data_IF_547639290299
#
_entry.id   IF_547639290299
#
_cell.length_a   1.000
_cell.length_b   1.000
_cell.length_c   1.000
_cell.angle_alpha   90.00
_cell.angle_beta   90.00
_cell.angle_gamma   90.00
#
_symmetry.space_group_name_H-M   'P 1'
#
loop_
_entity.id
_entity.type
_entity.pdbx_description
1 polymer ?
#
# COMPACT_ATOMS: atom_id res chain seq x y z
N UNK A 1 27.18 7.83 -7.86
CA UNK A 1 25.79 7.62 -9.16
C UNK A 1 25.58 6.47 -8.37
N UNK A 2 24.14 6.52 -7.93
CA UNK A 2 23.77 5.00 -7.76
C UNK A 2 23.02 4.76 -8.85
N UNK A 3 23.34 2.89 -9.25
CA UNK A 3 23.29 2.45 -10.49
C UNK A 3 21.71 2.82 -11.04
N UNK A 4 21.13 2.71 -12.33
CA UNK A 4 19.78 2.86 -12.97
C UNK A 4 19.79 1.05 -12.51
N UNK A 5 18.42 1.20 -11.70
CA UNK A 5 17.59 -0.03 -11.20
C UNK A 5 16.34 -0.37 -12.12
N UNK A 6 16.19 -1.42 -12.96
CA UNK A 6 15.15 -1.81 -13.43
C UNK A 6 13.91 -2.11 -12.52
N UNK A 7 12.41 -1.63 -12.03
CA UNK A 7 11.66 -2.09 -11.34
C UNK A 7 10.41 -2.19 -12.11
N UNK A 8 9.85 -3.14 -11.57
CA UNK A 8 8.54 -4.07 -11.91
C UNK A 8 7.38 -3.03 -11.09
N UNK A 9 6.46 -3.25 -11.30
CA UNK A 9 5.51 -2.41 -10.65
C UNK A 9 4.20 -3.20 -10.98
N UNK A 10 3.59 -4.30 -10.54
CA UNK A 10 2.26 -4.33 -10.30
C UNK A 10 1.24 -3.58 -10.06
N UNK A 11 0.34 -3.17 -10.87
CA UNK A 11 -0.96 -1.84 -10.80
C UNK A 11 -0.34 -0.23 -11.11
N UNK A 12 -1.14 0.07 -11.93
CA UNK A 12 -0.20 1.30 -12.65
C UNK A 12 -1.12 2.54 -12.14
N UNK A 13 -2.11 2.68 -11.20
CA UNK A 13 -2.65 3.16 -10.38
C UNK A 13 -1.96 4.11 -9.46
N UNK A 14 -2.20 3.26 -8.32
CA UNK A 14 -1.67 4.09 -7.20
C UNK A 14 0.25 3.86 -7.50
N UNK A 15 0.78 2.81 -7.91
CA UNK A 15 1.82 2.44 -8.52
C UNK A 15 2.58 3.74 -8.94
N UNK A 16 1.67 4.21 -9.98
CA UNK A 16 2.59 5.50 -11.14
C UNK A 16 2.88 6.28 -9.52
N UNK A 17 2.62 6.77 -8.64
CA UNK A 17 3.28 7.38 -7.47
C UNK A 17 5.06 7.01 -7.30
N UNK A 18 4.70 5.50 -6.73
CA UNK A 18 6.24 5.28 -6.83
C UNK A 18 6.80 5.32 -7.71
N UNK A 19 6.59 4.71 -8.71
CA UNK A 19 6.94 4.74 -10.54
C UNK A 19 7.19 6.38 -10.70
N UNK A 20 6.91 7.24 -10.68
CA UNK A 20 7.09 8.70 -10.79
C UNK A 20 8.73 9.22 -10.20
N UNK A 21 8.68 8.56 -8.56
CA UNK A 21 9.64 9.03 -7.98
C UNK A 21 10.89 8.65 -8.49
N UNK A 22 10.36 7.02 -8.68
CA UNK A 22 11.76 6.20 -9.00
C UNK A 22 12.38 6.50 -10.84
N UNK A 23 11.53 7.03 -11.79
CA UNK A 23 11.76 7.54 -12.69
C UNK A 23 12.64 9.00 -12.44
N UNK A 24 11.92 9.97 -11.59
CA UNK A 24 12.78 11.54 -11.46
C UNK A 24 14.21 10.70 -10.41
N UNK A 25 14.49 9.85 -9.98
CA UNK A 25 15.80 9.06 -9.57
C UNK A 25 16.48 8.50 -10.28
N UNK A 26 16.30 8.72 -11.79
CA UNK A 26 16.76 8.23 -12.81
C UNK A 26 16.79 6.52 -12.98
N UNK A 27 15.58 5.97 -12.59
CA UNK A 27 15.60 4.34 -12.23
C UNK A 27 14.55 4.24 -13.66
N UNK A 28 14.16 2.74 -14.15
CA UNK A 28 14.06 2.20 -15.21
C UNK A 28 12.38 1.79 -14.78
N UNK A 29 11.23 2.03 -14.85
CA UNK A 29 10.28 0.98 -15.10
C UNK A 29 9.40 0.56 -15.20
N UNK A 30 8.83 -0.49 -15.36
CA UNK A 30 7.66 -1.53 -16.05
C UNK A 30 6.09 -1.13 -15.46
N UNK A 31 5.07 -0.75 -15.76
CA UNK A 31 3.95 -1.34 -15.28
C UNK A 31 3.42 -1.98 -15.50
N UNK A 32 2.70 -2.84 -14.55
CA UNK A 32 1.92 -4.00 -15.53
C UNK A 32 0.63 -3.27 -15.12
N UNK A 33 -0.26 -3.76 -16.18
CA UNK A 33 -1.55 -3.17 -15.91
C UNK A 33 -2.89 -3.72 -17.02
N UNK A 34 -3.60 -3.02 -17.25
CA UNK A 34 -4.67 -3.50 -18.36
C UNK A 34 -4.21 -3.05 -19.23
N UNK A 35 -4.82 -3.92 -20.82
CA UNK A 35 -4.27 -3.19 -22.07
C UNK A 35 -4.35 -1.49 -22.59
N UNK A 36 -5.76 -1.53 -22.29
CA UNK A 36 -5.98 0.06 -22.20
C UNK A 36 -4.95 1.33 -21.70
N UNK A 37 -4.57 1.16 -20.02
CA UNK A 37 -3.64 1.78 -19.46
C UNK A 37 -2.15 1.82 -20.01
N UNK A 38 -1.94 -0.13 -20.62
CA UNK A 38 -0.72 0.07 -21.07
C UNK A 38 -0.39 1.23 -22.10
N UNK A 39 -1.27 1.11 -23.04
CA UNK A 39 -1.56 1.42 -24.83
C UNK A 39 -1.55 3.17 -23.83
N UNK A 40 -2.46 3.70 -23.13
CA UNK A 40 -2.44 5.26 -22.68
C UNK A 40 -0.52 5.52 -22.21
N UNK A 41 -0.25 4.65 -21.73
CA UNK A 41 0.58 4.74 -20.84
C UNK A 41 2.02 4.97 -21.52
N UNK A 42 2.04 3.87 -22.77
CA UNK A 42 3.25 4.23 -23.71
C UNK A 42 2.70 4.96 -24.56
N UNK A 43 2.19 5.93 -24.63
CA UNK A 43 1.94 6.86 -25.53
C UNK A 43 2.18 7.55 -24.80
N UNK A 44 1.42 8.27 -23.33
CA UNK A 44 1.60 9.51 -23.23
C UNK A 44 2.48 9.65 -21.52
N UNK A 45 2.81 8.54 -20.76
CA UNK A 45 3.17 8.44 -20.03
C UNK A 45 2.02 8.55 -19.24
N UNK A 46 3.22 7.81 -17.39
CA UNK A 46 1.88 8.93 -16.73
C UNK A 46 2.05 10.10 -15.94
N UNK A 47 1.48 10.62 -15.38
CA UNK A 47 1.06 12.61 -14.79
C UNK A 47 0.67 12.66 -13.26
N UNK A 48 1.64 12.34 -12.30
CA UNK A 48 1.09 12.80 -11.06
C UNK A 48 1.41 14.56 -10.34
N UNK A 49 0.35 14.53 -10.16
CA UNK A 49 0.16 15.91 -9.34
C UNK A 49 0.70 15.88 -8.04
N UNK A 50 1.66 16.87 -7.19
CA UNK A 50 1.90 16.97 -6.39
C UNK A 50 2.19 17.98 -5.38
N UNK A 51 1.74 18.34 -4.18
CA UNK A 51 1.53 19.27 -3.15
C UNK A 51 2.70 20.06 -3.56
N UNK A 52 3.42 20.78 -3.28
CA UNK A 52 4.25 21.88 -3.00
C UNK A 52 4.33 22.37 -1.55
N UNK A 53 5.42 22.15 -0.59
CA UNK A 53 5.61 22.85 0.56
C UNK A 53 5.64 24.70 1.05
N UNK A 54 5.39 25.27 0.06
CA UNK A 54 5.28 26.49 -0.23
C UNK A 54 3.58 27.22 -0.51
N UNK A 55 2.76 25.49 -0.83
CA UNK A 55 1.48 25.82 -1.56
C UNK A 55 1.32 25.64 -2.92
N UNK A 56 0.24 25.41 -3.11
CA UNK A 56 0.07 24.97 -4.65
C UNK A 56 0.84 23.58 -5.08
N UNK A 57 0.37 23.21 -6.46
CA UNK A 57 0.50 21.88 -7.13
C UNK A 57 1.50 21.47 -8.27
N UNK A 58 2.04 20.98 -8.10
CA UNK A 58 3.00 20.24 -9.16
C UNK A 58 2.35 19.45 -9.95
N UNK A 59 2.47 19.25 -11.54
CA UNK A 59 1.97 18.12 -12.33
C UNK A 59 3.26 17.51 -13.02
N UNK A 60 3.77 16.65 -12.13
CA UNK A 60 5.13 15.85 -13.04
C UNK A 60 4.97 14.83 -14.41
N UNK A 61 5.14 15.20 -15.55
CA UNK A 61 5.04 14.47 -16.55
C UNK A 61 6.21 13.20 -16.84
N UNK A 62 5.88 11.88 -16.43
CA UNK A 62 7.21 10.59 -16.70
C UNK A 62 7.95 10.97 -18.22
N UNK A 63 7.35 11.66 -19.07
CA UNK A 63 8.26 11.98 -20.17
C UNK A 63 9.29 12.89 -19.90
N UNK A 64 9.28 13.67 -18.66
CA UNK A 64 10.08 14.45 -18.39
C UNK A 64 11.55 14.08 -18.00
N UNK A 65 11.43 12.79 -16.93
CA UNK A 65 12.03 12.51 -16.31
C UNK A 65 13.15 11.39 -16.54
N UNK A 66 14.16 11.45 -15.69
CA UNK A 66 15.65 11.00 -16.53
C UNK A 66 15.37 9.14 -16.46
N UNK A 67 14.52 8.30 -15.89
CA UNK A 67 14.08 7.09 -15.95
C UNK A 67 13.11 6.59 -17.62
N UNK A 68 13.47 5.33 -17.79
CA UNK A 68 12.32 5.16 -18.68
C UNK A 68 11.58 4.70 -18.10
N UNK A 69 9.98 4.97 -18.66
CA UNK A 69 8.96 4.17 -18.68
C UNK A 69 8.08 3.31 -19.61
N UNK A 70 8.07 2.15 -19.27
CA UNK A 70 6.63 1.31 -20.27
C UNK A 70 5.55 0.83 -19.07
N UNK A 71 4.86 0.41 -20.37
CA UNK A 71 3.42 -0.64 -19.43
C UNK A 71 3.17 -1.67 -20.22
N UNK A 72 2.81 -2.70 -20.07
CA UNK A 72 3.20 -4.17 -20.12
C UNK A 72 1.77 -4.86 -19.63
N UNK A 73 1.39 -6.13 -20.23
CA UNK A 73 0.84 -7.19 -19.57
C UNK A 73 1.36 -8.06 -18.58
N UNK A 74 0.27 -8.61 -18.07
CA UNK A 74 1.11 -9.32 -16.82
C UNK A 74 1.83 -10.70 -17.89
N UNK A 75 1.57 -10.99 -18.91
CA UNK A 75 2.00 -12.23 -19.72
C UNK A 75 3.14 -11.61 -20.25
N UNK A 76 3.84 -10.47 -20.65
CA UNK A 76 4.63 -9.87 -21.37
C UNK A 76 5.85 -9.41 -20.64
N UNK A 77 6.32 -9.73 -19.31
CA UNK A 77 7.67 -9.27 -18.35
C UNK A 77 8.32 -10.67 -17.86
N UNK A 78 9.43 -10.42 -17.57
CA UNK A 78 9.79 -11.67 -16.90
C UNK A 78 10.71 -11.54 -15.65
N UNK A 79 10.21 -11.79 -14.58
CA UNK A 79 10.24 -11.10 -13.20
C UNK A 79 12.31 -11.20 -13.04
N UNK A 80 12.64 -11.98 -13.44
CA UNK A 80 14.17 -12.49 -13.44
C UNK A 80 14.83 -10.82 -14.05
N UNK A 81 13.85 -9.96 -15.29
CA UNK A 81 15.33 -8.94 -15.60
C UNK A 81 15.20 -7.93 -14.36
N UNK A 82 14.34 -7.97 -13.81
CA UNK A 82 14.44 -6.83 -12.36
C UNK A 82 14.78 -6.66 -11.00
N UNK A 83 15.38 -5.84 -10.71
CA UNK A 83 16.04 -5.53 -9.27
C UNK A 83 14.92 -6.03 -8.08
N UNK A 84 13.62 -5.43 -8.14
CA UNK A 84 12.66 -5.05 -7.63
C UNK A 84 11.38 -5.18 -8.05
N UNK A 85 10.65 -6.08 -7.55
CA UNK A 85 8.85 -6.02 -7.41
C UNK A 85 8.13 -5.29 -7.15
N UNK A 86 7.44 -4.07 -7.37
CA UNK A 86 6.94 -3.27 -6.41
C UNK A 86 4.94 -4.25 -6.61
N UNK A 87 4.79 -4.47 -5.56
CA UNK A 87 2.95 -4.82 -5.32
C UNK A 87 2.10 -4.00 -4.95
N UNK A 88 1.38 -3.44 -6.39
CA UNK A 88 0.68 -2.53 -5.95
C UNK A 88 -1.07 -2.13 -6.10
N UNK A 89 -1.90 -3.20 -6.31
CA UNK A 89 -2.80 -3.54 -6.60
C UNK A 89 -3.30 -4.15 -5.41
N UNK A 90 -4.59 -4.03 -5.38
CA UNK A 90 -4.91 -4.40 -3.79
C UNK A 90 -5.53 -6.55 -3.50
N UNK A 91 -4.89 -6.39 -2.52
CA UNK A 91 -4.85 -8.03 -2.56
C UNK A 91 -6.17 -8.92 -3.43
N UNK A 92 -7.34 -8.68 -3.40
CA UNK A 92 -7.77 -9.59 -4.28
C UNK A 92 -7.88 -9.44 -5.77
N UNK A 93 -7.42 -8.75 -5.99
CA UNK A 93 -6.56 -7.97 -7.58
C UNK A 93 -5.77 -9.15 -8.08
N UNK A 94 -4.73 -9.98 -7.09
CA UNK A 94 -3.41 -10.97 -7.56
C UNK A 94 -4.56 -12.55 -7.93
N UNK A 95 -5.54 -12.73 -7.53
CA UNK A 95 -6.60 -13.95 -7.68
C UNK A 95 -7.08 -13.78 -9.50
N UNK A 96 -6.65 -12.74 -9.91
CA UNK A 96 -7.01 -12.50 -11.13
C UNK A 96 -6.00 -12.92 -12.56
N UNK A 97 -6.89 -13.85 -13.27
CA UNK A 97 -5.71 -14.53 -14.69
C UNK A 97 -4.66 -13.54 -15.23
N UNK A 98 -3.30 -13.86 -15.83
CA UNK A 98 -2.21 -13.61 -15.69
C UNK A 98 -1.74 -12.96 -14.56
N UNK A 99 -2.20 -12.42 -13.79
CA UNK A 99 -1.62 -11.59 -12.46
C UNK A 99 -0.89 -12.80 -11.56
N UNK A 100 -2.30 -13.86 -11.55
CA UNK A 100 -1.72 -14.92 -10.41
C UNK A 100 -0.46 -16.04 -10.68
N UNK A 101 -0.90 -15.92 -12.51
CA UNK A 101 0.56 -16.55 -12.84
C UNK A 101 2.13 -15.74 -12.94
N UNK A 102 2.02 -14.48 -12.98
CA UNK A 102 2.81 -12.96 -13.15
C UNK A 102 3.52 -13.55 -11.25
N UNK A 103 2.78 -13.45 -10.09
CA UNK A 103 3.09 -13.71 -8.80
C UNK A 103 3.44 -15.21 -8.45
N UNK A 104 3.51 -15.96 -8.97
CA UNK A 104 4.17 -17.66 -9.28
C UNK A 104 5.53 -17.23 -10.06
N UNK A 105 5.45 -16.52 -11.17
CA UNK A 105 6.67 -16.49 -11.56
C UNK A 105 7.82 -15.48 -11.12
N UNK A 106 7.55 -14.91 -10.14
CA UNK A 106 7.95 -13.61 -9.00
C UNK A 106 8.73 -14.98 -8.17
N UNK A 107 8.01 -15.68 -7.51
CA UNK A 107 8.35 -16.69 -6.83
C UNK A 107 9.08 -17.37 -7.35
N UNK A 108 9.26 -18.10 -8.24
CA UNK A 108 10.31 -19.16 -8.97
C UNK A 108 11.13 -18.54 -9.20
N UNK A 109 11.39 -17.63 -9.48
CA UNK A 109 12.39 -16.25 -9.84
C UNK A 109 13.78 -15.77 -8.84
N UNK A 110 12.48 -15.64 -8.00
CA UNK A 110 13.12 -15.42 -6.47
C UNK A 110 13.61 -14.01 -6.80
N UNK A 111 12.65 -13.08 -7.43
CA UNK A 111 13.11 -11.74 -7.70
C UNK A 111 12.17 -11.01 -6.11
N UNK A 112 13.15 -9.85 -5.45
CA UNK A 112 12.69 -9.10 -4.83
C UNK A 112 11.46 -8.11 -4.59
N UNK A 113 10.81 -8.63 -3.59
CA UNK A 113 9.73 -7.77 -3.74
C UNK A 113 9.27 -6.87 -3.09
N UNK A 114 8.57 -5.81 -2.91
CA UNK A 114 8.17 -5.03 -1.94
C UNK A 114 6.88 -4.82 -2.27
N UNK A 115 5.75 -5.03 -1.39
CA UNK A 115 4.49 -4.91 -1.23
C UNK A 115 4.07 -3.15 -0.64
N UNK A 116 3.27 -2.43 -1.41
CA UNK A 116 2.91 -1.47 -1.10
C UNK A 116 1.48 -1.23 -0.92
N UNK A 117 1.17 -2.50 -0.71
CA UNK A 117 -0.79 -2.83 -0.09
C UNK A 117 -0.85 -2.36 1.59
N UNK A 118 -1.95 -2.10 2.23
CA UNK A 118 -2.64 -2.01 3.03
C UNK A 118 -2.73 -3.68 3.86
N UNK A 119 -2.93 -4.43 2.99
CA UNK A 119 -3.04 -5.65 3.88
C UNK A 119 -1.31 -6.49 3.43
N UNK A 120 -0.46 -6.86 4.31
CA UNK A 120 0.49 -7.58 4.70
C UNK A 120 0.14 -9.09 3.41
N UNK A 121 1.15 -9.04 2.71
CA UNK A 121 1.00 -10.62 2.13
C UNK A 121 1.61 -11.75 3.14
N UNK A 122 0.67 -12.72 3.01
CA UNK A 122 0.62 -13.68 4.13
C UNK A 122 2.93 -14.04 3.77
N UNK A 123 3.20 -14.25 3.16
CA UNK A 123 5.23 -14.49 3.11
C UNK A 123 5.76 -13.47 4.33
N UNK A 124 5.13 -12.10 4.26
CA UNK A 124 5.42 -10.96 4.85
C UNK A 124 5.53 -11.95 6.50
N UNK A 125 4.03 -11.92 6.72
CA UNK A 125 3.64 -12.26 8.02
C UNK A 125 4.33 -13.09 9.08
N UNK A 126 4.81 -14.49 7.66
CA UNK A 126 5.73 -15.28 8.31
C UNK A 126 7.23 -14.83 8.57
N UNK A 127 7.93 -13.48 8.86
CA UNK A 127 8.85 -12.99 9.04
C UNK A 127 8.90 -12.68 10.46
N UNK A 128 7.42 -12.56 10.91
CA UNK A 128 7.64 -11.80 12.10
C UNK A 128 7.90 -12.96 13.19
N UNK A 129 8.93 -12.48 13.65
CA UNK A 129 9.15 -13.57 15.22
C UNK A 129 8.09 -13.91 16.11
N UNK A 130 8.15 -14.98 16.18
CA UNK A 130 6.71 -16.05 17.15
C UNK A 130 5.34 -15.18 16.96
N UNK A 131 4.93 -14.75 15.59
CA UNK A 131 4.02 -14.74 15.41
C UNK A 131 3.37 -16.30 14.56
N UNK A 132 2.46 -16.82 15.29
CA UNK A 132 1.88 -18.39 14.89
C UNK A 132 0.87 -17.72 13.14
N UNK A 133 0.92 -18.18 12.02
CA UNK A 133 0.46 -17.91 11.21
C UNK A 133 -0.57 -18.71 10.24
N UNK A 134 -1.09 -20.13 11.04
CA UNK A 134 -1.73 -20.50 11.46
C UNK A 134 -3.65 -20.02 11.37
N UNK A 135 -4.65 -20.52 10.05
CA UNK A 135 -5.53 -19.66 10.31
C UNK A 135 -5.62 -18.46 9.76
N UNK A 136 -4.43 -17.15 9.61
CA UNK A 136 -4.74 -16.28 8.99
C UNK A 136 -4.99 -16.37 7.73
N UNK A 137 -4.95 -17.64 6.79
CA UNK A 137 -5.52 -17.58 5.44
C UNK A 137 -6.98 -17.08 5.55
N UNK A 138 -8.15 -17.16 6.30
CA UNK A 138 -9.35 -16.56 6.48
C UNK A 138 -9.58 -15.06 6.16
N UNK A 139 -8.24 -14.19 6.54
CA UNK A 139 -8.56 -12.88 6.16
C UNK A 139 -8.16 -12.81 4.44
N UNK A 140 -7.76 -13.81 4.27
CA UNK A 140 -7.22 -13.69 2.15
C UNK A 140 -8.11 -14.01 1.60
N UNK A 141 -8.71 -13.22 0.29
CA UNK A 141 -9.51 -13.66 -1.11
C UNK A 141 -9.01 -14.24 -1.53
N UNK A 142 -7.65 -14.64 -1.41
CA UNK A 142 -7.11 -16.42 -2.13
C UNK A 142 -5.86 -16.51 -1.35
N UNK A 143 -5.87 -16.80 -0.22
CA UNK A 143 -4.47 -17.19 -0.02
C UNK A 143 -3.69 -18.37 -0.81
N UNK A 144 -3.56 -18.83 -1.39
CA UNK A 144 -2.86 -19.42 -2.48
C UNK A 144 -1.94 -18.81 -3.50
N UNK A 145 -2.65 -17.68 -3.94
CA UNK A 145 -1.83 -16.80 -4.52
C UNK A 145 -0.52 -16.43 -4.37
N UNK A 146 -0.02 -16.61 -2.80
CA UNK A 146 0.80 -16.31 -1.95
C UNK A 146 1.66 -17.32 -1.61
N UNK A 147 1.20 -18.67 -2.00
CA UNK A 147 1.79 -20.15 -1.67
C UNK A 147 3.35 -19.96 -2.39
N UNK A 148 4.25 -19.50 -4.00
CA UNK A 148 5.20 -19.72 -4.40
C UNK A 148 5.83 -18.66 -3.75
N UNK A 149 5.97 -17.24 -3.35
CA UNK A 149 6.40 -16.53 -2.95
C UNK A 149 7.19 -17.12 -1.31
N UNK A 150 8.87 -16.99 -1.31
CA UNK A 150 9.69 -17.57 -0.48
C UNK A 150 9.42 -15.75 0.87
N UNK A 151 9.23 -15.82 2.11
CA UNK A 151 9.50 -14.99 2.93
C UNK A 151 10.47 -14.10 2.81
N UNK A 152 11.71 -14.80 2.69
CA UNK A 152 12.92 -13.76 2.25
C UNK A 152 12.99 -12.93 1.59
N UNK A 153 12.39 -13.18 0.52
CA UNK A 153 12.55 -12.03 -0.80
C UNK A 153 11.08 -11.37 -0.40
N UNK A 154 10.20 -11.08 0.15
CA UNK A 154 9.51 -10.27 0.23
C UNK A 154 9.15 -9.38 1.76
N UNK A 155 8.88 -8.03 1.33
CA UNK A 155 8.85 -6.95 2.36
C UNK A 155 7.77 -6.31 2.21
N UNK A 156 7.58 -5.61 3.28
CA UNK A 156 6.25 -4.57 3.33
C UNK A 156 6.59 -3.35 3.43
N UNK A 157 6.11 -2.30 2.67
CA UNK A 157 5.69 -0.85 3.23
C UNK A 157 4.51 -0.48 3.68
N UNK A 158 4.63 0.58 4.72
CA UNK A 158 3.36 1.25 4.69
C UNK A 158 2.98 2.73 3.66
N UNK A 159 1.94 2.22 3.00
CA UNK A 159 1.57 3.06 1.81
C UNK A 159 0.93 4.42 2.94
N UNK A 160 1.42 5.24 3.27
CA UNK A 160 1.25 6.87 4.02
C UNK A 160 0.59 7.82 2.87
N UNK A 161 1.48 7.44 1.84
CA UNK A 161 0.69 8.53 0.83
C UNK A 161 -0.81 8.49 0.39
N UNK A 162 -1.49 9.95 0.42
CA UNK A 162 -2.41 9.39 -0.27
C UNK A 162 -2.95 10.36 -1.54
N UNK A 163 -3.57 9.45 -2.15
CA UNK A 163 -3.33 9.85 -3.86
C UNK A 163 -4.50 9.11 -4.35
N UNK A 164 -5.36 9.60 -5.42
CA UNK A 164 -6.65 9.03 -5.97
C UNK A 164 -6.06 10.14 -7.23
N UNK A 165 -6.84 9.40 -8.19
CA UNK A 165 -7.28 10.16 -9.77
C UNK A 165 -8.48 10.76 -9.29
N UNK A 166 -8.84 12.10 -9.59
CA UNK A 166 -9.80 13.04 -9.86
C UNK A 166 -10.95 12.27 -11.06
N UNK A 167 -12.18 12.62 -10.70
CA UNK A 167 -13.35 12.34 -11.62
C UNK A 167 -13.43 13.25 -12.63
N UNK A 168 -13.45 12.07 -13.98
CA UNK A 168 -13.19 12.48 -15.43
C UNK A 168 -12.25 12.74 -15.64
N UNK A 169 -10.60 12.43 -14.93
CA UNK A 169 -9.23 12.54 -15.41
C UNK A 169 -9.37 11.17 -16.18
N UNK A 170 -8.26 11.65 -17.18
CA UNK A 170 -7.51 10.28 -17.43
C UNK A 170 -6.88 8.91 -16.82
N UNK A 171 -6.87 7.61 -17.41
CA UNK A 171 -6.20 6.94 -15.91
C UNK A 171 -4.67 6.80 -15.98
N UNK A 172 -4.14 7.65 -16.98
CA UNK A 172 -2.86 7.97 -15.96
C UNK A 172 -2.49 8.96 -15.36
N UNK A 173 -3.59 9.24 -14.67
CA UNK A 173 -3.15 10.56 -13.59
C UNK A 173 -3.79 10.42 -12.36
N UNK A 174 -2.86 11.08 -11.59
CA UNK A 174 -3.01 10.75 -10.07
C UNK A 174 -2.22 12.15 -9.48
N UNK A 175 -3.91 12.26 -8.09
CA UNK A 175 -3.33 13.06 -7.56
C UNK A 175 -2.67 12.74 -5.90
N UNK A 176 -1.54 13.90 -5.81
CA UNK A 176 -1.65 13.69 -4.04
C UNK A 176 -2.48 14.29 -3.29
N UNK A 177 -3.00 13.56 -2.58
CA UNK A 177 -3.63 14.78 -0.97
C UNK A 177 -3.22 14.94 -0.16
N UNK A 178 -2.29 13.61 0.42
CA UNK A 178 -1.50 13.86 1.89
C UNK A 178 -0.26 13.93 0.86
N UNK A 179 1.35 14.00 1.40
CA UNK A 179 2.26 13.81 0.79
C UNK A 179 2.80 13.33 1.48
N UNK A 180 2.98 12.34 2.27
CA UNK A 180 3.49 11.85 2.97
C UNK A 180 4.51 10.26 2.48
N UNK A 181 5.17 9.92 3.30
CA UNK A 181 6.22 8.60 3.00
C UNK A 181 6.34 7.44 2.97
N UNK A 182 6.38 6.60 2.08
CA UNK A 182 6.56 5.40 1.64
C UNK A 182 7.53 4.74 2.93
N UNK A 183 6.56 4.00 4.07
CA UNK A 183 7.86 3.50 5.09
C UNK A 183 7.86 1.53 4.79
N UNK A 184 8.99 1.59 4.38
CA UNK A 184 9.43 -0.05 4.17
C UNK A 184 10.42 -0.30 4.94
N UNK A 185 10.16 -1.85 5.58
CA UNK A 185 11.20 -2.70 5.89
C UNK A 185 12.13 -3.22 5.68
N UNK A 186 13.13 -3.49 5.96
CA UNK A 186 14.52 -4.01 5.94
C UNK A 186 13.85 -5.29 5.14
N UNK A 187 14.60 -6.07 3.91
CA UNK A 187 14.73 -7.39 3.18
C UNK A 187 14.88 -8.32 4.67
N UNK A 188 15.08 -9.45 4.75
CA UNK A 188 15.87 -10.34 5.27
C UNK A 188 17.06 -10.35 5.09
N UNK A 189 17.97 -10.20 3.71
CA UNK A 189 18.81 -10.07 2.85
C UNK A 189 19.37 -8.80 3.20
N UNK A 190 20.37 -9.09 3.42
CA UNK A 190 21.07 -6.87 2.89
C UNK A 190 21.23 -6.52 1.76
N UNK A 191 21.79 -7.33 0.96
CA UNK A 191 21.45 -7.78 -0.88
C UNK A 191 20.18 -7.07 -1.47
N UNK A 192 19.28 -7.09 -0.49
CA UNK A 192 18.08 -6.47 -1.30
C UNK A 192 17.46 -5.32 -0.68
N UNK A 193 17.94 -4.91 0.52
CA UNK A 193 18.40 -3.71 1.38
C UNK A 193 19.03 -2.82 1.07
N UNK A 194 20.17 -3.62 0.26
CA UNK A 194 21.42 -2.12 -0.08
C UNK A 194 20.21 -1.67 -2.09
N UNK A 195 19.69 -2.58 -2.41
CA UNK A 195 18.69 -1.93 -3.59
C UNK A 195 17.42 -0.90 -2.97
N UNK A 196 16.92 -1.29 -2.10
CA UNK A 196 15.70 -0.54 -1.33
C UNK A 196 16.56 0.86 -0.58
N UNK A 197 17.65 0.68 -0.57
CA UNK A 197 19.06 1.88 0.22
C UNK A 197 18.97 2.85 -1.16
N UNK A 198 19.78 2.51 -2.10
CA UNK A 198 20.03 2.32 -3.63
C UNK A 198 18.85 3.71 -3.56
N UNK A 199 17.69 3.03 -3.71
CA UNK A 199 16.27 3.79 -4.37
C UNK A 199 15.91 4.81 -3.73
N UNK A 200 15.81 4.61 -2.54
CA UNK A 200 15.33 5.85 -1.03
C UNK A 200 16.82 6.89 -1.18
N UNK A 201 17.79 6.91 -1.54
CA UNK A 201 18.96 7.99 -1.80
C UNK A 201 18.74 8.77 -3.36
N UNK A 202 18.20 8.13 -4.74
CA UNK A 202 18.66 8.19 -5.48
C UNK A 202 16.88 9.59 -5.58
N UNK A 203 16.25 9.08 -4.95
CA UNK A 203 14.52 9.51 -4.28
C UNK A 203 14.79 10.84 -3.00
N UNK A 204 15.78 11.00 -2.67
CA UNK A 204 16.28 11.92 -1.82
C UNK A 204 17.29 13.09 -2.04
N UNK A 205 18.32 12.59 -3.04
CA UNK A 205 18.98 13.36 -4.63
C UNK A 205 18.05 13.93 -5.48
N UNK A 206 17.08 13.19 -5.70
CA UNK A 206 16.31 14.02 -6.93
C UNK A 206 15.88 15.21 -6.74
N UNK A 207 15.53 16.01 -7.63
CA UNK A 207 15.37 17.88 -8.10
C UNK A 207 14.87 17.59 -9.14
N UNK A 208 13.27 18.71 -8.88
CA UNK A 208 12.35 19.14 -10.01
C UNK A 208 12.72 20.74 -10.00
N UNK A 209 12.42 21.17 -11.60
CA UNK A 209 12.76 22.44 -12.01
C UNK A 209 11.62 22.79 -11.87
N UNK A 210 11.18 23.93 -11.24
CA UNK A 210 9.94 25.16 -11.09
C UNK A 210 10.58 26.34 -11.08
N UNK A 211 10.24 27.00 -11.96
CA UNK A 211 10.62 27.95 -12.43
C UNK A 211 11.80 28.73 -12.65
N UNK A 212 12.24 27.65 -12.81
CA UNK A 212 14.48 27.52 -12.94
C UNK A 212 14.60 26.95 -11.53
N UNK A 213 14.31 27.15 -10.68
CA UNK A 213 14.43 26.35 -9.46
C UNK A 213 14.47 24.97 -9.02
N UNK A 214 15.85 24.80 -8.75
CA UNK A 214 15.55 23.17 -7.95
C UNK A 214 14.99 22.92 -6.77
N UNK A 215 13.95 22.43 -7.01
CA UNK A 215 12.90 22.13 -5.80
C UNK A 215 12.97 20.77 -5.01
N UNK A 216 12.57 20.39 -4.28
CA UNK A 216 12.62 18.93 -3.40
C UNK A 216 11.11 18.79 -3.25
N UNK A 217 10.94 17.73 -4.11
CA UNK A 217 9.72 16.68 -3.82
C UNK A 217 9.28 16.32 -3.23
N UNK A 218 8.05 16.27 -2.64
CA UNK A 218 7.61 15.40 -1.47
C UNK A 218 7.67 14.05 -1.91
N UNK A 219 7.09 13.01 -0.76
CA UNK A 219 6.59 11.63 -1.30
C UNK A 219 7.97 11.20 -1.11
N UNK A 220 8.32 10.29 0.11
CA UNK A 220 9.70 9.64 -0.27
C UNK A 220 9.73 8.26 0.19
N UNK A 221 10.64 7.44 0.11
CA UNK A 221 10.85 5.88 0.23
C UNK A 221 11.68 6.24 1.27
N UNK A 222 11.34 5.10 2.47
CA UNK A 222 12.15 5.56 3.91
C UNK A 222 12.19 3.89 3.83
N UNK A 223 13.51 3.67 4.61
CA UNK A 223 13.72 2.22 4.98
C UNK A 223 14.37 2.02 6.20
N UNK A 224 13.62 1.27 6.46
CA UNK A 224 13.77 1.13 8.09
C UNK A 224 14.48 -0.38 8.35
N UNK A 225 15.39 -0.59 9.21
CA UNK A 225 15.37 -1.75 10.10
C UNK A 225 14.59 -2.64 10.85
N UNK A 226 13.36 -2.07 11.34
CA UNK A 226 12.56 -2.85 11.91
C UNK A 226 11.23 -3.18 10.94
N UNK A 227 11.31 -4.55 11.32
CA UNK A 227 10.23 -5.47 10.48
C UNK A 227 8.79 -5.03 10.55
N UNK A 228 9.09 -4.27 12.03
CA UNK A 228 7.27 -3.93 12.89
C UNK A 228 6.70 -2.55 11.95
N UNK A 229 7.78 -1.76 11.33
CA UNK A 229 7.78 -0.14 11.13
C UNK A 229 5.66 -0.28 9.98
N UNK A 230 5.92 -0.89 9.80
CA UNK A 230 4.74 -1.27 8.53
C UNK A 230 3.76 -1.33 9.16
N UNK A 231 3.67 -2.18 10.50
CA UNK A 231 2.56 -2.55 11.32
C UNK A 231 1.91 -1.28 11.64
N UNK A 232 2.63 -0.16 12.09
CA UNK A 232 2.21 1.12 12.56
C UNK A 232 0.89 1.72 11.57
N UNK A 233 0.53 0.96 10.66
CA UNK A 233 -0.54 1.59 9.53
C UNK A 233 -1.82 0.91 10.28
N UNK A 234 -1.97 -0.36 10.69
CA UNK A 234 -2.80 -1.11 11.60
C UNK A 234 -3.87 -0.14 12.42
N UNK A 235 -2.74 0.19 13.37
CA UNK A 235 -3.93 1.53 14.00
C UNK A 235 -4.58 2.83 13.26
N UNK A 236 -4.32 2.61 12.41
CA UNK A 236 -4.74 4.11 11.56
C UNK A 236 -5.96 3.57 10.51
N UNK A 237 -5.76 2.33 9.94
CA UNK A 237 -6.70 1.45 9.36
C UNK A 237 -7.77 0.76 10.06
N UNK A 238 -7.58 0.67 11.32
CA UNK A 238 -8.66 -0.20 12.42
C UNK A 238 -9.72 0.88 12.77
N UNK A 239 -8.51 1.88 13.45
CA UNK A 239 -9.33 3.49 13.85
C UNK A 239 -10.57 4.56 13.03
N UNK A 240 -9.69 4.39 11.62
CA UNK A 240 -10.92 5.56 10.69
C UNK A 240 -11.21 4.37 9.22
N UNK A 241 -10.06 3.49 8.90
CA UNK A 241 -10.60 3.33 7.77
C UNK A 241 -11.94 1.92 7.66
N UNK A 242 -11.59 0.68 8.31
CA UNK A 242 -13.09 0.10 8.46
C UNK A 242 -14.01 0.44 9.19
N UNK A 243 -13.62 0.99 10.52
CA UNK A 243 -14.68 2.04 11.43
C UNK A 243 -15.78 3.03 9.80
N UNK A 244 -15.10 3.01 8.81
CA UNK A 244 -15.95 3.79 8.07
C UNK A 244 -17.09 2.91 7.19
N UNK A 245 -16.95 1.87 7.28
CA UNK A 245 -18.76 0.70 7.46
C UNK A 245 -19.23 0.93 8.46
N UNK A 246 -20.49 1.02 8.41
CA UNK A 246 -21.51 1.22 9.40
C UNK A 246 -23.16 0.48 8.81
N UNK A 247 -24.50 0.29 9.62
CA UNK A 247 -25.27 -0.30 9.13
C UNK A 247 -25.27 0.87 7.83
N UNK A 248 -25.91 2.20 8.50
CA UNK A 248 -26.98 2.98 7.65
C UNK A 248 -26.07 3.40 6.16
N UNK A 249 -24.64 2.87 5.83
CA UNK A 249 -24.02 3.19 4.94
C UNK A 249 -22.30 3.62 5.39
N UNK A 250 -21.39 4.35 3.99
CA UNK A 250 -19.94 4.59 4.33
C UNK A 250 -20.29 5.70 5.08
N UNK A 251 -19.22 6.18 5.67
CA UNK A 251 -18.73 7.39 6.84
C UNK A 251 -17.52 8.18 6.16
N UNK A 252 -17.46 9.15 6.01
CA UNK A 252 -15.98 9.35 6.29
C UNK A 252 -15.12 9.10 7.53
N UNK A 253 -13.93 9.07 6.80
CA UNK A 253 -12.15 8.67 7.75
C UNK A 253 -12.71 9.96 9.09
N UNK A 254 -12.53 11.16 8.52
CA UNK A 254 -12.62 12.16 9.24
C UNK A 254 -13.89 11.54 10.22
N UNK A 255 -15.00 11.64 10.29
CA UNK A 255 -16.04 11.14 10.77
C UNK A 255 -15.82 9.87 11.69
N UNK A 256 -15.16 9.02 11.21
CA UNK A 256 -14.95 7.97 11.75
C UNK A 256 -13.49 8.56 13.25
N UNK A 257 -12.54 9.09 13.06
CA UNK A 257 -12.19 9.58 13.92
C UNK A 257 -12.71 10.36 14.88
N UNK A 258 -13.38 11.31 14.36
CA UNK A 258 -13.33 12.38 15.16
C UNK A 258 -14.89 12.35 15.78
N UNK A 259 -15.91 11.68 15.64
CA UNK A 259 -17.52 11.76 15.86
C UNK A 259 -17.43 11.43 17.17
N UNK A 260 -16.31 10.42 17.80
CA UNK A 260 -16.15 9.87 19.33
C UNK A 260 -14.24 9.77 19.41
N UNK A 261 -13.94 10.65 19.35
CA UNK A 261 -12.18 10.73 19.73
C UNK A 261 -11.77 9.56 20.63
N UNK A 262 -12.23 9.30 21.66
CA UNK A 262 -12.18 9.08 23.33
C UNK A 262 -12.29 7.22 22.56
N UNK A 263 -13.23 7.11 21.92
CA UNK A 263 -13.09 5.51 21.30
C UNK A 263 -11.97 5.28 20.50
N UNK A 264 -11.90 6.49 19.32
CA UNK A 264 -11.11 6.47 18.79
C UNK A 264 -9.64 6.07 19.45
N UNK A 265 -8.98 7.12 20.28
CA UNK A 265 -7.97 7.13 20.96
C UNK A 265 -7.97 5.39 21.59
N UNK A 266 -9.20 4.65 22.55
CA UNK A 266 -8.83 3.72 23.01
C UNK A 266 -8.66 2.34 22.36
N UNK A 267 -9.50 2.31 20.60
CA UNK A 267 -9.35 1.63 19.90
C UNK A 267 -7.59 1.64 19.16
N UNK A 268 -7.19 3.03 18.99
CA UNK A 268 -5.76 2.88 18.76
C UNK A 268 -4.42 2.54 19.47
N UNK A 269 -4.68 2.82 20.52
CA UNK A 269 -4.22 2.52 21.72
C UNK A 269 -4.07 1.14 22.07
N UNK A 270 -5.50 0.27 21.83
CA UNK A 270 -5.08 -1.50 21.89
C UNK A 270 -4.53 -1.87 20.40
N UNK A 271 -5.08 -1.70 19.70
CA UNK A 271 -4.12 -2.07 18.28
C UNK A 271 -2.60 -1.71 18.16
N UNK A 272 -2.19 -0.45 19.01
CA UNK A 272 -0.76 -0.59 19.09
C UNK A 272 0.06 -1.52 20.21
N UNK A 273 -0.70 -1.71 21.45
CA UNK A 273 -0.77 -2.66 22.14
C UNK A 273 -0.49 -4.67 21.40
N UNK A 274 -1.61 -4.56 20.48
CA UNK A 274 -1.06 -5.85 19.24
C UNK A 274 0.18 -5.59 18.82
N UNK A 275 0.29 -4.47 17.94
CA UNK A 275 1.91 -4.41 17.35
C UNK A 275 3.35 -4.82 18.44
N UNK A 276 2.64 -3.61 19.60
CA UNK A 276 4.05 -4.30 20.58
C UNK A 276 4.10 -5.60 21.40
N UNK A 277 2.94 -6.18 21.20
CA UNK A 277 2.73 -7.58 21.63
C UNK A 277 3.90 -8.60 20.62
N UNK A 278 3.53 -8.09 19.35
CA UNK A 278 4.38 -9.07 18.10
C UNK A 278 5.78 -8.52 18.26
N UNK A 279 6.44 -7.74 18.95
CA UNK A 279 7.81 -7.45 19.16
C UNK A 279 7.79 -5.88 18.36
N UNK A 280 6.68 -5.36 18.11
CA UNK A 280 7.32 -3.81 17.90
C UNK A 280 7.64 -2.67 18.86
N UNK A 281 8.88 -1.66 18.55
CA UNK A 281 8.98 -1.36 19.45
C UNK A 281 8.01 0.09 19.47
N UNK A 282 7.92 0.52 20.97
CA UNK A 282 7.20 1.81 20.75
C UNK A 282 7.32 3.00 19.77
N UNK A 283 8.95 3.57 19.50
CA UNK A 283 9.49 4.11 18.68
C UNK A 283 8.96 3.79 17.01
N UNK A 284 8.58 2.61 16.74
CA UNK A 284 8.10 2.08 15.29
C UNK A 284 6.54 2.65 14.93
N UNK A 285 6.12 2.99 16.28
CA UNK A 285 4.83 2.90 15.95
C UNK A 285 4.25 4.75 16.21
N UNK A 286 3.15 4.89 15.49
CA UNK A 286 2.54 6.42 15.11
C UNK A 286 1.99 6.93 16.85
N UNK A 287 1.92 8.06 16.70
CA UNK A 287 1.41 8.43 18.14
C UNK A 287 0.35 8.73 17.98
N UNK A 288 -1.50 8.35 18.22
CA UNK A 288 -2.23 8.55 18.15
C UNK A 288 -3.07 10.47 17.79
N UNK A 289 -2.29 11.48 18.25
CA UNK A 289 -2.46 12.71 18.28
C UNK A 289 -2.04 13.12 16.53
N UNK A 290 -1.08 12.54 16.07
CA UNK A 290 -0.54 12.64 14.64
C UNK A 290 -1.35 11.95 13.42
N UNK A 291 -1.99 11.24 14.22
CA UNK A 291 -3.12 10.07 13.31
C UNK A 291 -4.64 11.18 12.98
N UNK A 292 -5.07 11.62 14.39
CA UNK A 292 -5.99 12.23 14.74
C UNK A 292 -6.03 13.79 13.84
N UNK A 293 -4.61 14.12 14.07
CA UNK A 293 -4.69 15.85 13.17
C UNK A 293 -4.42 15.70 11.32
N UNK A 294 -3.84 14.41 11.18
CA UNK A 294 -4.16 14.02 9.96
C UNK A 294 -5.20 13.57 9.38
N UNK A 295 -6.46 12.95 10.12
CA UNK A 295 -7.43 12.63 9.93
C UNK A 295 -8.29 13.41 9.41
N UNK A 296 -8.00 14.89 10.07
CA UNK A 296 -9.16 15.90 9.80
C UNK A 296 -9.60 16.57 8.51
N UNK A 297 -8.43 16.00 7.28
CA UNK A 297 -7.97 16.14 5.73
C UNK A 297 -8.99 15.01 5.34
N UNK A 298 -9.16 13.97 5.92
CA UNK A 298 -9.50 12.79 5.53
C UNK A 298 -11.33 12.79 5.11
N UNK A 299 -11.82 13.35 4.37
CA UNK A 299 -13.22 14.08 4.26
C UNK A 299 -14.06 12.87 3.39
N UNK A 300 -12.86 11.70 2.47
CA UNK A 300 -13.71 10.95 1.65
C UNK A 300 -13.84 9.42 2.89
N UNK A 301 -14.95 8.58 2.33
CA UNK A 301 -14.75 7.80 3.18
C UNK A 301 -13.85 6.31 2.39
N UNK A 302 -13.42 5.77 3.40
CA UNK A 302 -12.50 4.39 3.21
C UNK A 302 -11.99 4.36 1.24
N UNK A 303 -11.30 3.61 1.11
CA UNK A 303 -11.11 2.33 -0.19
C UNK A 303 -12.12 0.73 -0.48
N UNK A 304 -11.91 0.72 1.16
CA UNK A 304 -12.65 -0.66 1.78
C UNK A 304 -14.25 -0.46 2.07
N UNK A 305 -14.42 0.72 2.57
CA UNK A 305 -15.99 0.93 2.47
C UNK A 305 -16.21 1.14 1.40
N UNK A 306 -15.87 2.18 0.33
CA UNK A 306 -16.45 2.42 -1.06
C UNK A 306 -16.33 1.14 -1.87
N UNK A 307 -15.64 0.23 -1.73
CA UNK A 307 -15.36 -0.77 -2.59
C UNK A 307 -16.65 -1.51 -1.74
N UNK A 308 -17.10 -1.81 -0.78
CA UNK A 308 -18.03 -2.41 -0.27
C UNK A 308 -19.54 -2.02 -0.59
N UNK A 309 -19.80 -0.46 -0.46
CA UNK A 309 -20.95 -0.41 -0.86
C UNK A 309 -21.02 -0.16 -2.23
N UNK A 310 -20.61 -0.24 -3.26
CA UNK A 310 -20.66 -0.17 -4.73
C UNK A 310 -20.38 -1.49 -4.74
N UNK A 311 -20.19 -2.79 -4.12
CA UNK A 311 -20.98 -3.97 -4.28
C UNK A 311 -19.57 -5.39 -4.58
N UNK A 312 -18.16 -4.46 -3.74
CA UNK A 312 -17.56 -5.53 -4.23
C UNK A 312 -17.44 -7.00 -3.19
N UNK A 313 -17.09 -8.04 -4.03
CA UNK A 313 -17.51 -9.00 -3.17
C UNK A 313 -16.42 -9.97 -2.24
N UNK A 314 -15.25 -9.30 -2.50
CA UNK A 314 -14.07 -9.08 -1.46
C UNK A 314 -13.04 -8.01 -1.20
N UNK A 315 -12.76 -7.81 -0.29
CA UNK A 315 -11.76 -6.52 -0.02
C UNK A 315 -10.69 -6.95 1.02
N UNK A 316 -9.37 -5.90 0.98
CA UNK A 316 -8.55 -6.21 1.53
C UNK A 316 -9.38 -6.45 3.42
N UNK A 317 -8.74 -8.05 3.79
CA UNK A 317 -9.61 -7.84 5.64
C UNK A 317 -8.22 -7.62 6.23
N UNK A 318 -7.29 -6.54 6.69
CA UNK A 318 -6.88 -6.22 7.65
C UNK A 318 -7.46 -6.40 9.49
N UNK A 319 -8.52 -5.62 9.23
CA UNK A 319 -9.43 -5.62 10.20
C UNK A 319 -9.85 -7.14 10.90
N UNK A 320 -10.26 -8.51 10.06
CA UNK A 320 -10.13 -9.38 10.47
C UNK A 320 -8.49 -10.20 10.52
N UNK A 321 -7.87 -9.81 9.82
CA UNK A 321 -6.03 -10.07 9.95
C UNK A 321 -5.32 -9.63 11.45
N UNK A 322 -6.07 -8.12 12.19
CA UNK A 322 -5.80 -8.02 13.12
C UNK A 322 -6.40 -8.67 14.35
N UNK A 323 -7.77 -8.87 14.09
CA UNK A 323 -8.65 -9.43 15.05
C UNK A 323 -8.01 -10.79 15.24
N UNK A 324 -7.61 -12.03 14.36
CA UNK A 324 -7.15 -12.91 14.34
C UNK A 324 -6.19 -13.54 15.06
N UNK A 325 -4.84 -12.05 14.65
CA UNK A 325 -3.79 -12.07 15.55
C UNK A 325 -3.72 -11.89 16.76
N UNK A 326 -4.68 -11.01 17.05
CA UNK A 326 -4.93 -10.56 18.51
C UNK A 326 -5.26 -11.84 19.13
N UNK A 327 -6.42 -12.13 18.64
CA UNK A 327 -7.09 -13.43 19.27
C UNK A 327 -5.83 -14.98 19.62
N UNK A 328 -5.19 -15.10 19.22
CA UNK A 328 -4.19 -16.12 19.08
C UNK A 328 -3.17 -15.64 20.48
N UNK A 329 -3.00 -14.36 20.86
CA UNK A 329 -2.29 -13.94 22.13
C UNK A 329 -3.67 -13.63 23.65
N UNK A 330 -4.51 -13.99 23.27
CA UNK A 330 -5.88 -13.56 24.10
C UNK A 330 -6.44 -12.52 24.70
N UNK A 331 -6.11 -11.52 23.02
CA UNK A 331 -6.11 -10.48 23.27
C UNK A 331 -7.88 -10.22 22.59
N UNK A 332 -9.02 -9.70 23.21
CA UNK A 332 -9.85 -8.58 22.45
C UNK A 332 -10.17 -7.21 22.49
N UNK A 333 -11.17 -7.22 21.44
CA UNK A 333 -11.71 -5.42 21.63
C UNK A 333 -13.30 -5.75 21.13
N UNK A 334 -13.79 -5.30 21.96
CA UNK A 334 -15.52 -5.50 21.41
C UNK A 334 -15.79 -4.50 19.50
N UNK A 335 -15.15 -3.18 20.04
CA UNK A 335 -15.04 -2.21 19.12
C UNK A 335 -14.66 -3.14 17.39
N UNK A 336 -13.21 -3.86 17.41
CA UNK A 336 -12.82 -4.41 16.29
C UNK A 336 -13.57 -5.42 15.81
N UNK A 337 -14.65 -6.64 17.24
CA UNK A 337 -15.73 -7.49 16.72
C UNK A 337 -16.69 -7.21 16.59
N UNK A 338 -16.76 -6.08 16.72
CA UNK A 338 -18.51 -5.42 16.03
C UNK A 338 -18.11 -4.97 14.26
N UNK A 339 -17.07 -4.21 13.88
CA UNK A 339 -16.91 -3.55 13.00
C UNK A 339 -16.06 -5.02 11.91
N UNK A 340 -15.75 -6.12 12.64
CA UNK A 340 -15.06 -7.38 11.78
C UNK A 340 -16.99 -7.64 11.18
N UNK A 341 -17.80 -7.98 12.46
CA UNK A 341 -19.18 -8.39 11.96
C UNK A 341 -19.94 -7.60 10.93
N UNK A 342 -19.96 -5.87 11.27
CA UNK A 342 -20.11 -5.44 9.92
C UNK A 342 -19.63 -5.57 8.43
N UNK A 343 -18.18 -5.67 8.59
CA UNK A 343 -17.51 -6.33 7.16
C UNK A 343 -17.96 -7.44 6.49
N UNK A 344 -18.58 -8.43 6.94
CA UNK A 344 -18.80 -9.80 7.16
C UNK A 344 -20.04 -9.55 6.33
N UNK A 345 -20.74 -9.33 6.91
CA UNK A 345 -22.63 -8.95 6.78
C UNK A 345 -22.36 -8.18 5.33
N UNK A 346 -21.81 -6.86 5.30
CA UNK A 346 -21.57 -6.80 3.95
C UNK A 346 -21.33 -7.51 3.00
N UNK A 347 -20.62 -7.78 3.26
CA UNK A 347 -19.48 -8.41 2.08
C UNK A 347 -20.38 -10.22 1.72
N UNK A 348 -20.90 -10.62 2.71
CA UNK A 348 -22.18 -11.42 2.64
C UNK A 348 -23.00 -11.38 1.34
N UNK A 349 -23.89 -9.81 1.89
CA UNK A 349 -24.80 -9.19 1.02
C UNK A 349 -24.22 -9.19 -0.47
N UNK A 350 -22.98 -8.37 -0.61
CA UNK A 350 -22.88 -8.69 -2.01
C UNK A 350 -22.18 -9.59 -2.35
N UNK A 351 -22.43 -10.68 -2.11
CA UNK A 351 -22.01 -11.80 -2.67
C UNK A 351 -23.44 -12.56 -3.28
N UNK A 352 -24.14 -12.57 -2.37
CA UNK A 352 -25.55 -13.03 -2.46
C UNK A 352 -26.08 -12.25 -4.03
N UNK A 353 -26.16 -10.98 -3.51
CA UNK A 353 -27.11 -9.73 -5.07
C UNK A 353 -26.43 -10.13 -5.95
N UNK A 354 -25.42 -11.05 -6.40
CA UNK A 354 -24.50 -11.26 -7.35
C UNK A 354 -24.23 -12.38 -7.86
N UNK A 355 -25.21 -13.17 -7.24
CA UNK A 355 -25.47 -14.90 -7.68
C UNK A 355 -26.78 -15.18 -8.18
#
# INVERSE_FOLDING_TARGET
>A
MSGTHKILILGASYGSLLATKLLLAGNDVTLVCLPQEAELINREGVRVRMPLKDGGMVEIASRDLPGRLEAAGPGDVDPSAYALIGLAMQEPQYRSPGVRELVAAIGRAKAPAMSIMNMPPLPYLKRLPGLATGGLEAAYADPSVWAPIDPTYLTLCSPDPQAFRPQGEPLNLLQVSLPTNFKVSRFEKDEHTAVLRDLEAGIDAARWTVDGDAVELPVKLRVHDSIFVPLAKWAMLLTGNYRCVTPRGPRAIRDAVHSDIEASRAIYAWVREVCVALGAAERDLVPFEKYAAAANGLTSPSSAARALFAGAKAIERVDLLVQTIAAGRGMRNATLDETVGLVNERLELNRRDAA
#
